data_IF_978367472351
#
_entry.id   IF_978367472351
#
_cell.length_a   1.000
_cell.length_b   1.000
_cell.length_c   1.000
_cell.angle_alpha   90.00
_cell.angle_beta   90.00
_cell.angle_gamma   90.00
#
_symmetry.space_group_name_H-M   'P 1'
#
loop_
_entity.id
_entity.type
_entity.pdbx_description
1 polymer ?
#
# COMPACT_ATOMS: atom_id res chain seq x y z
N UNK A 1 -8.52 5.97 20.46
CA UNK A 1 -9.42 5.94 19.19
C UNK A 1 -10.74 5.40 19.04
N UNK A 2 -11.33 6.02 18.75
CA UNK A 2 -13.29 5.55 19.26
C UNK A 2 -13.48 4.39 17.89
N UNK A 3 -14.51 4.05 17.92
CA UNK A 3 -15.24 3.28 17.09
C UNK A 3 -15.40 3.82 15.83
N UNK A 4 -15.65 4.92 15.91
CA UNK A 4 -16.17 6.06 14.80
C UNK A 4 -14.83 6.62 13.86
N UNK A 5 -13.95 6.70 14.49
CA UNK A 5 -12.16 7.07 14.34
C UNK A 5 -12.11 5.72 13.53
N UNK A 6 -11.90 4.52 13.66
CA UNK A 6 -11.89 3.57 13.08
C UNK A 6 -12.52 2.97 11.72
N UNK A 7 -13.83 3.08 11.54
CA UNK A 7 -14.90 3.14 10.46
C UNK A 7 -14.44 4.15 9.62
N UNK A 8 -14.16 5.39 9.87
CA UNK A 8 -13.57 6.57 9.11
C UNK A 8 -12.49 6.26 8.69
N UNK A 9 -11.44 5.86 9.43
CA UNK A 9 -10.32 5.38 8.71
C UNK A 9 -10.25 4.34 8.12
N UNK A 10 -10.76 3.38 8.26
CA UNK A 10 -10.87 2.26 7.30
C UNK A 10 -11.72 2.54 5.43
N UNK A 11 -12.33 3.32 6.06
CA UNK A 11 -13.51 4.20 4.67
C UNK A 11 -12.14 4.96 3.68
N UNK A 12 -11.16 5.52 4.42
CA UNK A 12 -10.33 6.40 3.87
C UNK A 12 -9.34 5.16 2.91
N UNK A 13 -9.22 4.53 4.00
CA UNK A 13 -7.80 3.68 3.64
C UNK A 13 -8.02 2.64 1.79
N UNK A 14 -9.47 2.08 1.94
CA UNK A 14 -10.08 1.74 1.10
C UNK A 14 -10.73 2.48 -0.18
N UNK A 15 -11.10 3.40 0.10
CA UNK A 15 -11.02 4.58 -0.80
C UNK A 15 -9.48 5.20 -1.64
N UNK A 16 -8.49 5.23 -0.90
CA UNK A 16 -7.40 5.40 -1.46
C UNK A 16 -6.55 4.18 -2.03
N UNK A 17 -6.77 3.23 -1.05
CA UNK A 17 -6.71 1.66 -2.25
C UNK A 17 -7.34 1.51 -3.37
N UNK A 18 -8.28 1.58 -3.44
CA UNK A 18 -9.13 1.75 -5.44
C UNK A 18 -8.58 2.61 -6.07
N UNK A 19 -8.06 4.11 -5.60
CA UNK A 19 -7.50 4.80 -6.00
C UNK A 19 -6.65 4.43 -6.79
N UNK A 20 -5.70 3.76 -6.12
CA UNK A 20 -4.33 2.60 -6.67
C UNK A 20 -4.63 1.80 -7.44
N UNK A 21 -5.30 0.98 -7.09
CA UNK A 21 -6.13 -0.04 -7.95
C UNK A 21 -6.21 -0.16 -9.36
N UNK A 22 -6.88 1.73 -9.88
CA UNK A 22 -7.10 2.28 -10.48
C UNK A 22 -5.80 2.85 -11.24
N UNK A 23 -4.81 2.96 -10.97
CA UNK A 23 -3.47 2.97 -11.93
C UNK A 23 -2.90 1.83 -12.70
N UNK A 24 -3.06 0.75 -11.99
CA UNK A 24 -2.81 -0.43 -12.38
C UNK A 24 -2.93 -0.72 -14.04
N UNK A 25 -3.97 -0.41 -14.32
CA UNK A 25 -4.37 -1.06 -16.22
C UNK A 25 -3.70 0.42 -16.72
N UNK A 26 -3.77 1.45 -16.39
CA UNK A 26 -3.34 2.97 -16.92
C UNK A 26 -1.98 2.82 -17.11
N UNK A 27 -1.03 2.24 -16.40
CA UNK A 27 0.22 2.17 -16.26
C UNK A 27 0.95 0.94 -16.79
N UNK A 28 0.22 -0.01 -16.76
CA UNK A 28 0.94 -1.51 -17.20
C UNK A 28 0.48 -1.18 -19.02
N UNK A 29 -0.91 -0.75 -19.41
CA UNK A 29 -0.97 0.01 -20.80
C UNK A 29 0.03 0.90 -21.49
N UNK A 30 1.07 1.31 -20.15
CA UNK A 30 2.06 2.18 -20.66
C UNK A 30 3.49 1.53 -20.81
N UNK A 31 3.24 0.55 -20.54
CA UNK A 31 4.72 -0.91 -20.28
C UNK A 31 4.84 -0.78 -18.66
N UNK A 32 4.53 -0.79 -17.70
CA UNK A 32 5.17 -0.53 -16.70
C UNK A 32 5.15 -1.83 -15.93
N UNK A 33 5.55 -2.68 -15.35
CA UNK A 33 5.57 -3.54 -14.05
C UNK A 33 4.50 -3.16 -13.35
N UNK A 34 3.78 -3.99 -12.80
CA UNK A 34 3.01 -4.22 -11.31
C UNK A 34 3.75 -3.83 -10.60
N UNK A 35 5.19 -4.48 -10.08
CA UNK A 35 6.37 -4.15 -8.95
C UNK A 35 6.73 -2.95 -8.99
N UNK A 36 6.97 -2.20 -10.45
CA UNK A 36 7.26 -0.84 -10.64
C UNK A 36 5.97 0.40 -10.23
N UNK A 37 5.07 0.07 -10.31
CA UNK A 37 3.77 0.78 -9.90
C UNK A 37 3.65 0.44 -8.65
N UNK A 38 3.65 -0.63 -7.94
CA UNK A 38 3.82 -0.95 -6.28
C UNK A 38 4.57 -0.13 -5.68
N UNK A 39 5.90 -0.04 -6.26
CA UNK A 39 6.74 0.74 -5.48
C UNK A 39 6.81 2.06 -5.63
N UNK A 40 6.65 2.54 -7.00
CA UNK A 40 5.91 4.09 -6.78
C UNK A 40 4.46 4.90 -6.33
N UNK A 41 4.03 3.97 -5.54
CA UNK A 41 2.27 3.86 -5.36
C UNK A 41 3.24 3.54 -3.47
N UNK A 42 4.03 3.06 -3.26
CA UNK A 42 4.40 2.99 -2.00
C UNK A 42 5.51 4.09 -1.54
N UNK A 43 6.55 4.54 -2.51
CA UNK A 43 7.23 5.90 -2.36
C UNK A 43 6.77 6.76 -2.16
N UNK A 44 5.85 7.40 -3.23
CA UNK A 44 4.88 8.46 -3.35
C UNK A 44 4.14 8.81 -2.30
N UNK A 45 3.54 7.34 -1.33
CA UNK A 45 2.65 7.81 0.07
C UNK A 45 3.69 7.83 1.19
N UNK A 46 5.17 7.32 1.14
CA UNK A 46 5.86 7.87 2.22
C UNK A 46 6.31 9.30 1.63
N UNK A 47 6.54 9.83 0.87
CA UNK A 47 7.05 11.41 0.62
C UNK A 47 5.93 12.20 0.97
N UNK A 48 4.65 11.83 0.61
CA UNK A 48 3.62 12.36 1.05
C UNK A 48 3.43 12.60 2.76
N UNK A 49 3.37 11.50 2.89
CA UNK A 49 3.33 11.00 4.71
C UNK A 49 4.57 12.31 5.37
N UNK A 50 5.57 11.94 5.00
CA UNK A 50 6.92 13.09 5.35
C UNK A 50 6.64 14.87 5.01
N UNK A 51 6.11 14.73 3.77
CA UNK A 51 5.66 16.20 3.22
C UNK A 51 4.72 16.73 4.07
N UNK A 52 3.58 16.44 4.50
CA UNK A 52 2.76 16.49 4.98
C UNK A 52 1.74 16.70 6.62
N UNK A 53 3.22 16.11 6.84
CA UNK A 53 2.86 15.91 8.89
C UNK A 53 4.35 15.75 9.22
N UNK A 54 4.44 15.54 10.77
CA UNK A 54 5.64 15.76 11.65
C UNK A 54 6.11 14.84 11.59
N UNK A 55 5.36 13.20 11.05
CA UNK A 55 6.17 11.80 11.11
C UNK A 55 7.62 12.49 10.41
N UNK A 56 8.27 11.10 11.49
CA UNK A 56 10.37 11.31 10.95
C UNK A 56 9.98 9.98 9.86
N UNK A 57 11.50 10.24 9.21
CA UNK A 57 11.52 9.10 8.64
C UNK A 57 11.28 7.93 9.08
N UNK A 58 12.03 7.95 10.72
CA UNK A 58 11.77 6.42 11.46
C UNK A 58 10.61 5.99 11.21
N UNK A 59 9.68 6.82 11.62
CA UNK A 59 8.11 6.54 11.99
C UNK A 59 7.52 6.13 10.52
N UNK A 60 7.57 6.88 9.28
CA UNK A 60 7.22 6.27 8.35
C UNK A 60 8.35 5.03 7.76
N UNK A 61 9.14 4.41 8.32
CA UNK A 61 9.62 3.17 8.04
C UNK A 61 9.76 1.90 8.84
N UNK A 62 9.15 2.55 10.00
CA UNK A 62 8.26 1.51 11.22
C UNK A 62 7.00 0.87 10.13
N UNK A 63 5.83 2.14 9.95
CA UNK A 63 4.82 2.28 9.09
C UNK A 63 4.82 0.56 8.43
N UNK A 64 6.01 0.82 6.83
CA UNK A 64 6.12 0.12 5.87
C UNK A 64 6.46 -1.32 6.54
N UNK A 65 7.39 -1.28 7.51
CA UNK A 65 7.70 -2.84 8.14
C UNK A 65 6.67 -3.02 8.55
N UNK A 66 5.80 -2.71 9.46
CA UNK A 66 4.62 -3.50 9.94
C UNK A 66 3.83 -4.06 8.73
N UNK A 67 3.48 -2.99 7.61
CA UNK A 67 2.89 -3.91 6.10
C UNK A 67 3.44 -4.63 5.83
N UNK A 68 5.01 -4.67 5.90
CA UNK A 68 5.85 -6.17 4.82
C UNK A 68 5.06 -7.21 5.94
N UNK A 69 5.55 -6.83 7.48
CA UNK A 69 5.07 -8.11 7.89
C UNK A 69 3.66 -8.88 7.46
N UNK A 70 2.53 -7.83 7.55
CA UNK A 70 1.21 -8.50 7.10
C UNK A 70 1.07 -9.10 5.89
N UNK A 71 2.21 -8.86 4.97
CA UNK A 71 2.42 -9.06 3.47
C UNK A 71 3.27 -10.76 3.29
N UNK A 72 3.96 -11.13 4.46
CA UNK A 72 4.98 -11.78 4.30
C UNK A 72 4.13 -13.26 5.17
N UNK A 73 3.24 -12.57 6.16
CA UNK A 73 2.15 -13.57 6.94
C UNK A 73 0.81 -13.83 6.45
N UNK A 74 0.62 -13.20 5.04
CA UNK A 74 -0.20 -13.51 4.20
C UNK A 74 -0.56 -15.28 4.32
N UNK A 75 -1.71 -15.94 4.51
CA UNK A 75 -1.75 -17.36 3.96
C UNK A 75 -2.29 -17.03 2.55
N UNK A 76 -1.17 -17.79 1.77
CA UNK A 76 -0.58 -17.99 -0.07
C UNK A 76 -1.16 -19.38 0.17
N UNK A 77 -2.78 -19.11 -0.87
CA UNK A 77 -3.01 -20.51 -1.41
C UNK A 77 -1.88 -21.46 -1.77
N UNK A 78 -1.36 -22.52 -1.52
CA UNK A 78 -0.67 -23.52 -2.15
C UNK A 78 -0.41 -24.08 -3.72
N UNK A 79 0.10 -22.82 -3.99
CA UNK A 79 -0.26 -22.59 -5.43
C UNK A 79 1.25 -23.83 -6.14
N UNK A 80 0.68 -24.81 -6.16
CA UNK A 80 1.41 -26.07 -7.20
C UNK A 80 1.29 -26.18 -8.30
N UNK A 81 2.55 -25.86 -9.11
CA UNK A 81 2.79 -26.21 -10.90
C UNK A 81 2.28 -27.42 -10.94
N UNK A 82 1.27 -27.22 -11.69
CA UNK A 82 0.71 -28.69 -12.30
C UNK A 82 1.73 -29.02 -13.89
N UNK A 83 2.98 -30.09 -14.22
CA UNK A 83 3.10 -30.01 -14.95
C UNK A 83 2.43 -30.58 -15.89
#
# INVERSE_FOLDING_TARGET
MTDADLETHDRQVTAVAQAVAKLLPKLNAQGFTPEAIFEGAVKGGATALLAGTSASAEEVAGLLEEMAVGFRNLEKPNLHVVQ
#
